data_IF_296619335863
#
_entry.id   IF_296619335863
#
_cell.length_a   1.000
_cell.length_b   1.000
_cell.length_c   1.000
_cell.angle_alpha   90.00
_cell.angle_beta   90.00
_cell.angle_gamma   90.00
#
_symmetry.space_group_name_H-M   'P 1'
#
loop_
_entity.id
_entity.type
_entity.pdbx_description
1 polymer ?
#
# COMPACT_ATOMS: atom_id res chain seq x y z
N UNK A 1 -17.41 0.64 -20.13
CA UNK A 1 -17.81 -0.91 -19.57
C UNK A 1 -19.33 -0.34 -18.78
N UNK A 2 -19.33 -1.63 -18.53
CA UNK A 2 -21.39 -1.94 -18.69
C UNK A 2 -21.22 -1.64 -16.44
N UNK A 3 -22.30 -0.60 -15.83
CA UNK A 3 -22.44 -0.70 -14.71
C UNK A 3 -22.83 -1.63 -13.83
N UNK A 4 -22.50 -1.97 -12.49
CA UNK A 4 -23.42 -3.23 -11.58
C UNK A 4 -24.66 -2.86 -11.70
N UNK A 5 -25.24 -3.95 -12.32
CA UNK A 5 -26.69 -4.71 -11.55
C UNK A 5 -26.82 -4.37 -10.60
N UNK A 6 -25.75 -4.76 -9.59
CA UNK A 6 -26.41 -4.76 -8.11
C UNK A 6 -26.09 -3.46 -7.57
N UNK A 7 -27.29 -2.58 -7.05
CA UNK A 7 -27.23 -1.74 -6.94
C UNK A 7 -26.70 -1.19 -5.37
N UNK A 8 -26.42 -2.43 -4.99
CA UNK A 8 -26.20 -2.26 -3.33
C UNK A 8 -24.41 -2.27 -3.49
N UNK A 9 -23.81 -3.13 -4.53
CA UNK A 9 -22.25 -2.78 -5.15
C UNK A 9 -22.35 -1.82 -5.79
N UNK A 10 -22.85 -1.77 -6.60
CA UNK A 10 -22.64 0.10 -7.47
C UNK A 10 -22.50 1.21 -6.64
N UNK A 11 -23.45 1.04 -5.23
CA UNK A 11 -23.46 2.20 -4.29
C UNK A 11 -21.89 2.26 -3.54
N UNK A 12 -21.89 1.09 -3.32
CA UNK A 12 -20.32 0.98 -2.71
C UNK A 12 -19.17 1.32 -3.18
N UNK A 13 -19.29 1.04 -4.95
CA UNK A 13 -17.94 1.28 -6.06
C UNK A 13 -18.16 2.61 -6.00
N UNK A 14 -19.52 3.51 -5.80
CA UNK A 14 -19.56 5.12 -5.89
C UNK A 14 -19.25 5.51 -4.50
N UNK A 15 -19.43 5.47 -3.77
CA UNK A 15 -18.86 5.93 -2.46
C UNK A 15 -17.16 5.10 -2.43
N UNK A 16 -16.28 4.28 -2.88
CA UNK A 16 -15.41 4.32 -2.79
C UNK A 16 -14.74 5.09 -3.65
N UNK A 17 -15.36 5.12 -4.84
CA UNK A 17 -14.69 6.12 -5.71
C UNK A 17 -14.19 7.81 -6.24
N UNK A 18 -15.21 8.04 -5.32
CA UNK A 18 -15.46 9.35 -4.19
C UNK A 18 -14.54 9.29 -3.48
N UNK A 19 -14.50 8.50 -2.60
CA UNK A 19 -12.97 8.29 -1.24
C UNK A 19 -12.39 8.63 -2.03
N UNK A 20 -11.96 7.57 -3.13
CA UNK A 20 -10.38 7.16 -3.74
C UNK A 20 -10.09 8.94 -4.24
N UNK A 21 -10.73 9.38 -5.19
CA UNK A 21 -10.82 10.77 -5.81
C UNK A 21 -10.51 11.78 -4.57
N UNK A 22 -10.92 11.77 -3.70
CA UNK A 22 -10.96 12.76 -2.45
C UNK A 22 -9.24 12.54 -1.96
N UNK A 23 -9.02 11.72 -1.72
CA UNK A 23 -7.48 11.20 -1.03
C UNK A 23 -6.21 11.70 -2.02
N UNK A 24 -6.84 11.44 -3.61
CA UNK A 24 -5.91 11.67 -4.42
C UNK A 24 -5.59 13.28 -4.22
N UNK A 25 -7.01 13.99 -4.29
CA UNK A 25 -6.44 15.47 -4.55
C UNK A 25 -6.26 16.15 -3.34
N UNK A 26 -6.23 15.27 -2.13
CA UNK A 26 -5.36 15.32 -0.91
C UNK A 26 -4.29 15.47 -0.78
N UNK A 27 -3.46 14.57 -1.75
CA UNK A 27 -2.32 14.58 -2.21
C UNK A 27 -1.78 15.33 -3.13
N UNK A 28 -2.57 15.49 -3.78
CA UNK A 28 -2.01 16.84 -4.96
C UNK A 28 -1.95 18.13 -4.47
N UNK A 29 -2.93 18.38 -3.55
CA UNK A 29 -3.14 19.64 -2.85
C UNK A 29 -2.62 20.31 -1.53
N UNK A 30 -2.11 18.83 -0.87
CA UNK A 30 -1.99 18.83 0.85
C UNK A 30 -0.20 19.01 0.74
N UNK A 31 0.34 20.33 1.25
CA UNK A 31 1.71 20.85 1.17
C UNK A 31 2.10 20.42 2.49
N UNK A 32 1.22 20.11 3.76
CA UNK A 32 1.06 20.31 5.25
C UNK A 32 2.27 19.24 5.74
N UNK A 33 2.43 18.35 4.87
CA UNK A 33 3.60 17.20 5.13
C UNK A 33 4.84 17.26 5.56
N UNK A 34 5.22 18.66 5.02
CA UNK A 34 6.57 19.10 5.46
C UNK A 34 6.71 20.16 6.45
N UNK A 35 5.57 20.85 7.05
CA UNK A 35 5.54 21.62 8.58
C UNK A 35 5.32 20.31 9.52
N UNK A 36 4.18 19.44 9.05
CA UNK A 36 4.10 18.80 10.01
C UNK A 36 5.55 17.84 10.76
N UNK A 37 6.43 17.53 9.63
CA UNK A 37 7.82 16.34 9.73
C UNK A 37 8.22 17.59 10.49
N UNK A 38 8.86 18.67 9.98
CA UNK A 38 9.64 19.56 10.26
C UNK A 38 9.10 20.18 11.92
N UNK A 39 7.73 20.49 12.45
CA UNK A 39 7.79 20.59 13.96
C UNK A 39 7.73 19.43 14.73
N UNK A 40 7.46 17.96 14.14
CA UNK A 40 7.56 16.96 15.20
C UNK A 40 9.05 16.52 15.08
N UNK A 41 10.00 17.03 14.74
CA UNK A 41 11.36 16.58 15.07
C UNK A 41 12.06 15.30 14.21
N UNK A 42 11.77 15.39 12.69
CA UNK A 42 12.55 14.48 11.83
C UNK A 42 13.42 14.86 11.40
N UNK A 43 14.64 14.48 11.21
CA UNK A 43 15.89 14.79 11.40
C UNK A 43 16.49 14.37 9.81
N UNK A 44 15.55 13.62 9.23
CA UNK A 44 15.81 12.69 8.12
C UNK A 44 15.51 13.70 6.65
N UNK A 45 15.92 13.05 5.26
CA UNK A 45 15.56 14.35 4.24
C UNK A 45 13.68 14.46 4.05
N UNK A 46 13.13 15.39 4.17
CA UNK A 46 11.73 15.52 4.03
C UNK A 46 11.21 15.12 2.89
N UNK A 47 9.62 14.48 3.57
CA UNK A 47 9.60 13.36 3.00
C UNK A 47 8.06 14.38 2.37
N UNK A 48 8.01 14.94 1.27
CA UNK A 48 6.72 15.64 0.40
C UNK A 48 5.91 14.77 -0.35
N UNK A 49 4.83 15.08 -0.79
CA UNK A 49 4.45 14.56 -2.01
C UNK A 49 3.75 15.68 -2.77
N UNK A 50 4.78 15.73 -3.59
CA UNK A 50 5.03 16.58 -4.98
C UNK A 50 4.86 15.78 -6.22
N UNK A 51 3.72 16.17 -6.71
CA UNK A 51 3.63 15.90 -8.57
C UNK A 51 4.54 17.08 -9.16
N UNK A 52 4.75 17.84 -8.45
CA UNK A 52 5.94 19.09 -9.16
C UNK A 52 7.19 18.14 -9.17
N UNK A 53 7.45 17.44 -10.28
CA UNK A 53 8.90 17.04 -10.35
C UNK A 53 9.96 18.03 -10.65
N UNK A 54 9.70 18.96 -11.04
CA UNK A 54 10.68 20.33 -11.39
C UNK A 54 11.20 21.12 -10.25
N UNK A 55 10.55 21.07 -8.68
CA UNK A 55 11.47 22.00 -7.38
C UNK A 55 12.11 21.25 -6.80
N UNK A 56 12.69 19.48 -7.13
CA UNK A 56 13.95 19.23 -5.99
C UNK A 56 15.26 19.73 -6.19
N UNK A 57 15.32 20.08 -5.18
CA UNK A 57 16.42 20.75 -4.42
C UNK A 57 17.26 19.88 -3.59
N UNK A 58 18.78 19.61 -4.25
CA UNK A 58 19.53 19.22 -3.12
C UNK A 58 20.85 19.79 -2.47
N UNK A 59 21.59 19.51 -2.06
CA UNK A 59 23.03 20.25 -1.68
C UNK A 59 23.76 19.08 -0.99
N UNK A 60 25.13 19.20 -1.93
CA UNK A 60 26.71 18.12 -1.15
C UNK A 60 26.77 18.42 -0.27
N UNK A 61 27.18 17.86 0.83
CA UNK A 61 28.35 18.26 2.08
C UNK A 61 29.56 17.94 1.55
N UNK A 62 30.94 18.79 1.90
CA UNK A 62 32.11 18.46 1.69
C UNK A 62 32.72 17.21 1.73
N UNK A 63 32.01 16.04 2.25
CA UNK A 63 32.70 14.93 2.72
C UNK A 63 32.03 13.73 1.16
N UNK A 64 31.56 14.66 0.50
CA UNK A 64 30.33 14.41 -1.08
C UNK A 64 29.32 13.66 -0.75
N UNK A 65 28.39 13.63 0.90
CA UNK A 65 26.96 12.94 1.28
C UNK A 65 26.08 14.25 0.73
N UNK A 66 25.00 13.26 -0.65
CA UNK A 66 24.14 14.29 -0.36
C UNK A 66 22.58 14.65 0.68
N UNK A 67 22.84 15.79 0.99
CA UNK A 67 21.81 16.21 1.27
C UNK A 67 20.32 16.73 1.19
N UNK A 68 19.38 15.87 0.78
CA UNK A 68 18.03 16.35 0.02
C UNK A 68 17.43 17.43 1.00
N UNK A 69 17.10 18.50 0.24
CA UNK A 69 16.07 19.53 0.75
C UNK A 69 14.94 19.05 0.70
N UNK A 70 14.31 18.28 -0.55
CA UNK A 70 12.83 18.15 -0.35
C UNK A 70 12.63 16.57 -1.24
N UNK A 71 12.34 15.82 -0.59
CA UNK A 71 11.84 14.22 -0.95
C UNK A 71 10.33 13.88 -1.25
N UNK A 72 10.30 13.17 -2.39
CA UNK A 72 9.04 12.48 -2.59
C UNK A 72 8.89 11.20 -2.25
N UNK A 73 8.21 10.52 -1.04
CA UNK A 73 8.80 9.65 -0.15
C UNK A 73 7.42 8.96 0.54
N UNK A 74 6.85 7.90 0.03
CA UNK A 74 5.90 6.80 0.84
C UNK A 74 5.66 6.08 -0.25
N UNK A 75 6.43 5.37 -1.27
CA UNK A 75 5.59 4.86 -2.70
C UNK A 75 5.41 3.83 -3.05
N UNK A 76 6.35 2.34 -2.92
CA UNK A 76 6.45 1.44 -2.75
C UNK A 76 5.00 0.08 -2.35
N UNK A 77 4.75 0.40 -1.37
CA UNK A 77 3.46 -0.35 -0.28
C UNK A 77 2.00 0.35 -0.65
N UNK A 78 2.00 1.49 -0.34
CA UNK A 78 0.89 2.59 -0.53
C UNK A 78 0.69 2.27 -1.92
N UNK A 79 1.15 2.81 -3.06
CA UNK A 79 1.31 2.55 -4.39
C UNK A 79 0.29 1.15 -4.73
N UNK A 80 0.38 -0.16 -3.96
CA UNK A 80 -0.34 -1.48 -4.36
C UNK A 80 -1.35 -0.94 -3.59
N UNK A 81 -1.14 -0.35 -2.03
CA UNK A 81 -2.69 -0.52 -1.77
C UNK A 81 -3.53 0.37 -2.30
N UNK A 82 -3.39 2.10 -2.91
CA UNK A 82 -3.99 2.53 -3.52
C UNK A 82 -4.61 1.91 -5.25
N UNK A 83 -3.63 0.82 -5.67
CA UNK A 83 -3.84 0.02 -6.89
C UNK A 83 -5.18 -0.98 -6.16
N UNK A 84 -4.86 -1.45 -5.33
CA UNK A 84 -5.88 -2.61 -4.40
C UNK A 84 -7.45 -1.51 -3.90
N UNK A 85 -7.23 -0.65 -4.17
CA UNK A 85 -8.18 0.54 -3.75
C UNK A 85 -8.82 0.86 -5.05
N UNK A 86 -7.83 1.19 -5.91
CA UNK A 86 -8.51 1.49 -7.49
C UNK A 86 -9.34 0.34 -8.19
N UNK A 87 -8.31 -0.91 -7.88
CA UNK A 87 -9.30 -2.02 -8.28
C UNK A 87 -10.81 -2.59 -7.91
N UNK A 88 -10.70 -2.53 -6.48
CA UNK A 88 -11.71 -2.82 -5.68
C UNK A 88 -13.12 -2.23 -6.05
N UNK A 89 -12.74 -0.52 -6.30
CA UNK A 89 -13.98 0.19 -6.58
C UNK A 89 -14.42 -0.09 -8.23
N UNK A 90 -13.73 -0.44 -9.11
CA UNK A 90 -13.73 -0.38 -10.13
C UNK A 90 -14.56 -1.88 -10.88
N UNK A 91 -13.95 -2.74 -9.70
CA UNK A 91 -14.35 -4.21 -9.37
C UNK A 91 -16.23 -4.17 -9.39
N UNK A 92 -16.58 -3.45 -8.04
CA UNK A 92 -18.05 -3.14 -7.55
C UNK A 92 -18.47 -2.12 -8.61
N UNK A 93 -17.96 -0.68 -9.22
CA UNK A 93 -18.77 -0.36 -9.75
C UNK A 93 -19.33 -0.80 -11.69
N UNK A 94 -18.26 -1.18 -11.86
CA UNK A 94 -18.22 -1.99 -13.46
C UNK A 94 -18.76 -3.63 -13.06
N UNK A 95 -19.09 -4.27 -12.68
CA UNK A 95 -19.14 -5.51 -12.36
C UNK A 95 -18.02 -6.20 -13.23
N UNK A 96 -16.30 -5.91 -12.59
CA UNK A 96 -15.76 -6.23 -13.53
C UNK A 96 -14.96 -7.49 -12.92
N UNK A 97 -15.56 -8.98 -13.27
CA UNK A 97 -14.88 -9.90 -12.57
C UNK A 97 -13.46 -9.93 -12.04
N UNK A 98 -12.54 -9.38 -13.25
CA UNK A 98 -11.11 -9.98 -13.03
C UNK A 98 -10.56 -8.44 -11.97
N UNK A 99 -11.40 -7.54 -11.89
CA UNK A 99 -11.24 -6.79 -10.66
C UNK A 99 -11.50 -7.17 -9.52
N UNK A 100 -12.75 -7.84 -9.16
CA UNK A 100 -13.23 -7.94 -8.27
C UNK A 100 -12.26 -9.23 -7.44
N UNK A 101 -11.63 -9.83 -8.52
CA UNK A 101 -10.69 -11.42 -7.88
C UNK A 101 -9.41 -10.46 -7.57
N UNK A 102 -9.26 -9.61 -8.57
CA UNK A 102 -7.77 -8.79 -8.35
C UNK A 102 -7.61 -8.33 -6.43
N UNK A 103 -9.13 -7.54 -6.87
CA UNK A 103 -8.81 -7.23 -5.20
C UNK A 103 -9.06 -7.91 -3.87
N UNK A 104 -9.80 -8.68 -4.32
CA UNK A 104 -10.16 -10.12 -2.98
C UNK A 104 -8.45 -10.80 -2.81
N UNK A 105 -7.90 -11.37 -4.24
CA UNK A 105 -6.35 -11.66 -4.08
C UNK A 105 -5.23 -10.90 -3.50
N UNK A 106 -5.30 -9.56 -3.74
CA UNK A 106 -4.07 -8.58 -3.27
C UNK A 106 -5.16 -7.88 -1.57
N UNK A 107 -5.87 -8.19 -1.51
CA UNK A 107 -6.25 -7.68 0.15
C UNK A 107 -5.29 -7.51 1.28
N UNK A 108 -4.42 -8.65 0.88
CA UNK A 108 -3.25 -9.18 1.99
C UNK A 108 -2.49 -8.05 1.99
N UNK A 109 -2.02 -7.52 1.02
CA UNK A 109 -0.90 -6.28 0.72
C UNK A 109 -1.38 -5.17 1.77
N UNK A 110 -3.18 -4.44 1.39
CA UNK A 110 -3.69 -3.47 2.41
C UNK A 110 -3.77 -4.16 3.94
N UNK A 111 -3.85 -5.34 4.39
CA UNK A 111 -4.00 -5.89 5.79
C UNK A 111 -2.41 -5.81 6.40
N UNK A 112 -1.45 -6.13 5.82
CA UNK A 112 -0.16 -6.24 6.10
C UNK A 112 -0.04 -4.58 6.29
N UNK A 113 0.08 -3.94 5.48
CA UNK A 113 0.15 -2.26 5.51
C UNK A 113 -0.52 -1.40 6.38
N UNK A 114 -1.86 -2.28 7.01
CA UNK A 114 -2.14 -1.46 7.99
C UNK A 114 -2.13 -1.65 9.59
N UNK A 115 -1.22 -3.35 9.30
CA UNK A 115 -0.65 -3.62 10.50
C UNK A 115 0.69 -3.12 11.31
N UNK A 116 1.30 -2.80 10.07
CA UNK A 116 2.65 -2.11 10.22
C UNK A 116 2.63 -0.69 10.70
N UNK A 117 1.49 -0.18 10.45
CA UNK A 117 1.34 0.90 11.27
C UNK A 117 0.00 1.69 12.28
N UNK A 118 -0.39 0.57 13.04
CA UNK A 118 -1.39 0.47 14.09
C UNK A 118 -0.68 0.21 15.35
N UNK A 119 0.15 1.68 15.81
CA UNK A 119 0.72 2.34 17.13
C UNK A 119 -0.26 3.45 17.11
N UNK A 120 -1.14 3.02 18.13
CA UNK A 120 -2.30 3.92 18.23
C UNK A 120 -1.87 5.30 18.86
N UNK A 121 -0.74 5.49 19.81
CA UNK A 121 -0.30 6.39 20.29
C UNK A 121 -0.51 7.61 18.50
N UNK A 122 -0.19 7.27 17.72
CA UNK A 122 0.60 7.86 16.43
C UNK A 122 -0.59 8.17 15.55
N UNK A 123 -2.10 8.59 16.04
CA UNK A 123 -3.07 8.83 15.24
C UNK A 123 -3.44 10.33 15.04
N UNK A 124 -2.73 10.52 15.77
CA UNK A 124 -2.77 12.51 15.86
C UNK A 124 -2.37 13.42 14.59
N UNK A 125 -2.25 12.61 13.80
CA UNK A 125 -1.36 13.12 12.86
C UNK A 125 -2.43 12.85 11.15
N UNK A 126 -2.67 14.15 10.15
CA UNK A 126 -4.19 13.63 9.11
C UNK A 126 -3.62 13.24 8.22
N UNK A 127 -2.14 13.15 7.92
CA UNK A 127 -1.15 12.48 6.80
C UNK A 127 -1.71 10.89 6.97
N UNK A 128 -1.24 10.35 8.66
CA UNK A 128 -1.99 9.00 9.03
C UNK A 128 -3.19 8.28 9.17
N UNK A 129 -3.92 9.37 9.30
CA UNK A 129 -5.70 8.89 8.73
C UNK A 129 -5.97 8.88 7.95
N UNK A 130 -5.22 9.52 6.57
CA UNK A 130 -5.31 9.59 5.24
C UNK A 130 -4.73 7.83 5.20
N UNK A 131 -3.45 8.01 5.46
CA UNK A 131 -2.57 6.43 5.00
C UNK A 131 -4.11 5.24 5.84
N UNK A 132 -4.19 5.21 6.72
CA UNK A 132 -5.11 4.30 7.33
C UNK A 132 -6.35 3.96 6.37
N UNK A 133 -7.11 5.25 5.98
CA UNK A 133 -8.02 5.12 5.28
C UNK A 133 -8.04 4.86 3.83
N UNK A 134 -6.63 4.74 3.18
CA UNK A 134 -6.64 3.83 1.72
C UNK A 134 -6.40 2.33 2.35
N UNK A 135 -5.60 1.74 3.57
CA UNK A 135 -5.63 0.72 3.98
C UNK A 135 -6.62 0.04 3.93
N UNK A 136 -7.26 0.68 5.29
CA UNK A 136 -8.30 0.37 5.52
C UNK A 136 -9.91 -0.18 4.17
N UNK A 137 -10.04 0.72 3.42
CA UNK A 137 -10.80 0.96 1.98
C UNK A 137 -10.51 -0.14 1.23
N UNK A 138 -9.27 -0.67 0.82
CA UNK A 138 -8.75 -1.96 0.42
C UNK A 138 -9.08 -2.85 1.24
N UNK A 139 -8.94 -3.65 2.74
CA UNK A 139 -9.71 -4.53 3.18
C UNK A 139 -10.71 -4.33 3.33
N UNK A 140 -11.82 -3.29 3.52
CA UNK A 140 -13.11 -3.44 3.88
C UNK A 140 -13.87 -4.19 2.47
N UNK A 141 -13.35 -3.77 1.30
CA UNK A 141 -14.16 -4.37 0.01
C UNK A 141 -13.53 -5.43 -0.20
N UNK A 142 -12.13 -5.72 0.13
CA UNK A 142 -11.06 -7.27 -0.22
C UNK A 142 -12.60 -7.85 0.95
N UNK A 143 -12.59 -7.98 2.04
CA UNK A 143 -13.24 -8.47 3.66
C UNK A 143 -14.96 -8.69 2.34
N UNK A 144 -15.70 -7.74 2.39
CA UNK A 144 -17.45 -7.58 1.32
C UNK A 144 -17.26 -8.67 0.47
N UNK A 145 -16.36 -8.44 -0.78
CA UNK A 145 -16.08 -9.28 -1.55
C UNK A 145 -15.60 -11.22 -1.33
N UNK A 146 -14.93 -11.40 -0.30
CA UNK A 146 -14.73 -12.29 0.01
C UNK A 146 -16.32 -13.10 1.02
N UNK A 147 -16.97 -12.17 1.35
CA UNK A 147 -18.13 -12.04 2.28
C UNK A 147 -19.54 -12.93 1.29
N UNK A 148 -19.12 -12.72 -0.14
CA UNK A 148 -20.09 -12.98 -1.17
C UNK A 148 -19.72 -13.82 -2.44
N UNK A 149 -18.52 -13.93 -2.83
CA UNK A 149 -17.66 -14.44 -3.90
C UNK A 149 -16.86 -15.60 -3.24
N UNK A 150 -16.39 -16.39 -4.55
CA UNK A 150 -15.40 -17.49 -3.73
C UNK A 150 -14.13 -16.89 -4.73
N UNK A 151 -12.95 -17.14 -4.37
CA UNK A 151 -11.89 -16.69 -5.39
C UNK A 151 -11.36 -17.72 -6.17
N UNK A 152 -10.73 -17.19 -7.53
CA UNK A 152 -10.82 -17.93 -8.73
C UNK A 152 -9.15 -17.35 -8.55
N UNK A 153 -8.44 -17.71 -8.52
CA UNK A 153 -6.49 -17.38 -8.57
C UNK A 153 -6.50 -17.37 -10.21
N UNK A 154 -7.08 -18.04 -11.15
CA UNK A 154 -6.99 -18.08 -12.97
C UNK A 154 -7.36 -16.60 -13.14
N UNK A 155 -8.56 -15.61 -12.30
CA UNK A 155 -8.93 -14.92 -12.47
C UNK A 155 -7.89 -13.82 -11.96
N UNK A 156 -7.62 -13.69 -10.92
CA UNK A 156 -6.62 -13.08 -10.16
C UNK A 156 -5.52 -12.58 -10.62
N UNK A 157 -4.62 -13.43 -11.00
CA UNK A 157 -3.64 -13.54 -11.25
C UNK A 157 -2.90 -12.79 -12.47
N UNK A 158 -3.89 -11.85 -13.19
CA UNK A 158 -3.05 -11.00 -13.97
C UNK A 158 -3.07 -9.71 -13.35
N UNK A 159 -3.87 -10.15 -11.93
CA UNK A 159 -3.76 -8.40 -11.45
C UNK A 159 -2.65 -8.68 -10.05
N UNK A 160 -2.58 -9.57 -9.54
CA UNK A 160 -1.10 -10.44 -8.67
C UNK A 160 0.22 -10.03 -9.47
N UNK A 161 0.52 -10.43 -10.77
CA UNK A 161 1.58 -10.12 -11.50
C UNK A 161 1.09 -8.84 -12.10
N UNK A 162 0.39 -8.05 -12.17
CA UNK A 162 0.08 -6.38 -11.95
C UNK A 162 0.66 -5.82 -11.14
N UNK A 163 0.91 -6.21 -9.82
CA UNK A 163 1.51 -5.50 -8.74
C UNK A 163 3.23 -5.63 -8.47
N UNK A 164 3.74 -6.71 -9.68
CA UNK A 164 5.37 -6.75 -9.66
C UNK A 164 5.51 -5.48 -10.74
N UNK A 165 4.34 -5.39 -11.91
CA UNK A 165 4.72 -4.41 -12.90
C UNK A 165 4.91 -2.71 -12.23
N UNK A 166 3.73 -2.65 -11.39
CA UNK A 166 3.80 -1.56 -10.77
C UNK A 166 5.14 -1.51 -9.96
N UNK A 167 5.61 -2.22 -9.42
CA UNK A 167 6.73 -2.11 -8.34
C UNK A 167 7.62 -1.66 -9.29
N UNK A 168 7.96 -2.01 -10.70
CA UNK A 168 9.30 -1.66 -11.45
C UNK A 168 8.98 -0.50 -11.87
N UNK A 169 7.55 -0.24 -12.14
CA UNK A 169 7.59 0.98 -12.77
C UNK A 169 7.91 2.39 -11.68
N UNK A 170 7.79 2.05 -10.44
CA UNK A 170 7.49 2.66 -9.06
C UNK A 170 9.34 2.64 -8.87
N UNK A 171 10.27 1.60 -9.35
CA UNK A 171 11.50 1.60 -9.22
C UNK A 171 12.45 2.28 -10.12
N UNK A 172 11.56 2.58 -11.07
CA UNK A 172 12.35 3.63 -12.55
C UNK A 172 12.08 5.09 -12.12
N UNK A 173 11.15 5.00 -11.32
CA UNK A 173 10.41 6.50 -11.02
C UNK A 173 11.44 6.85 -10.38
N UNK A 174 11.47 6.18 -9.07
CA UNK A 174 12.09 6.89 -7.54
C UNK A 174 13.42 6.70 -7.57
N UNK A 175 14.23 5.97 -8.15
CA UNK A 175 15.62 5.81 -8.43
C UNK A 175 16.44 6.50 -9.62
N UNK A 176 17.50 7.56 -8.26
CA UNK A 176 17.95 8.73 -9.36
C UNK A 176 18.74 7.77 -10.52
N UNK A 177 18.47 8.87 -11.85
CA UNK A 177 19.03 8.53 -13.27
C UNK A 177 20.51 8.88 -13.59
N UNK A 178 20.66 7.87 -13.82
CA UNK A 178 20.66 6.05 -14.28
C UNK A 178 20.72 5.61 -13.27
N UNK A 179 19.18 5.09 -13.15
CA UNK A 179 18.96 4.47 -12.43
C UNK A 179 19.84 2.90 -12.03
N UNK A 180 19.97 2.11 -12.91
CA UNK A 180 20.96 1.02 -13.32
C UNK A 180 22.22 1.43 -12.29
N UNK A 181 22.77 1.97 -12.13
CA UNK A 181 24.09 2.80 -11.25
C UNK A 181 23.89 3.13 -10.01
N UNK A 182 22.61 3.72 -9.80
CA UNK A 182 22.36 4.05 -8.53
C UNK A 182 21.25 3.38 -7.85
N UNK A 183 21.70 1.86 -8.45
CA UNK A 183 20.76 0.56 -7.09
C UNK A 183 21.14 0.83 -5.98
N UNK A 184 20.14 0.44 -5.06
CA UNK A 184 20.16 1.33 -3.59
C UNK A 184 19.76 2.31 -3.06
N UNK A 185 19.88 3.54 -4.16
CA UNK A 185 19.94 5.25 -3.45
C UNK A 185 18.24 5.61 -4.13
N UNK A 186 17.15 4.70 -3.63
CA UNK A 186 15.27 5.20 -3.87
C UNK A 186 15.32 5.89 -3.33
N UNK A 187 14.76 7.22 -3.84
CA UNK A 187 14.04 8.10 -2.52
C UNK A 187 13.26 7.36 -2.00
N UNK A 188 13.80 6.87 -0.71
CA UNK A 188 12.80 6.31 0.18
C UNK A 188 12.16 7.00 1.53
N UNK A 189 11.13 6.57 2.00
CA UNK A 189 10.07 7.09 3.47
C UNK A 189 10.83 6.43 4.02
N UNK A 190 10.60 7.27 5.13
CA UNK A 190 11.06 6.35 6.48
C UNK A 190 9.99 5.01 7.12
N UNK A 191 8.74 5.53 6.47
CA UNK A 191 7.93 4.46 6.80
C UNK A 191 7.89 3.13 5.93
N UNK A 192 9.46 3.02 5.38
CA UNK A 192 8.92 1.35 4.43
C UNK A 192 9.52 0.50 5.76
N UNK A 193 8.60 -0.79 5.51
CA UNK A 193 8.18 -1.94 6.55
C UNK A 193 9.94 -2.57 6.17
N UNK A 194 10.42 -2.54 4.70
CA UNK A 194 11.79 -2.90 4.12
C UNK A 194 12.54 -1.88 3.89
N UNK A 195 13.72 -1.92 4.65
CA UNK A 195 15.13 -1.32 4.47
C UNK A 195 15.82 -2.13 3.65
N UNK A 196 16.02 -2.82 3.02
CA UNK A 196 16.25 -3.66 1.56
C UNK A 196 15.87 -3.17 0.62
N UNK A 197 16.80 -1.63 0.36
CA UNK A 197 16.56 -1.27 -1.59
C UNK A 197 16.86 -2.49 -2.44
N UNK A 198 16.17 -2.09 -3.36
CA UNK A 198 16.18 -2.67 -4.98
C UNK A 198 17.64 -3.23 -5.08
N UNK A 199 17.81 -3.94 -4.35
CA UNK A 199 19.48 -4.66 -4.67
C UNK A 199 19.71 -6.03 -6.11
N UNK A 200 18.52 -6.24 -6.19
CA UNK A 200 18.08 -7.16 -7.35
C UNK A 200 17.12 -7.08 -8.01
N UNK A 201 16.91 -5.54 -8.57
CA UNK A 201 16.46 -4.94 -9.98
C UNK A 201 14.41 -5.65 -9.47
N UNK A 202 14.50 -5.42 -8.64
CA UNK A 202 12.58 -6.13 -8.76
C UNK A 202 12.87 -7.86 -8.66
N UNK A 203 13.57 -8.44 -8.63
CA UNK A 203 13.33 -10.05 -8.44
C UNK A 203 12.73 -10.43 -7.17
N UNK A 204 13.49 -9.40 -6.10
CA UNK A 204 12.84 -10.02 -4.58
C UNK A 204 11.57 -9.75 -4.59
N UNK A 205 10.90 -8.83 -5.40
CA UNK A 205 9.15 -8.39 -5.45
C UNK A 205 8.59 -10.37 -5.74
N UNK A 206 9.50 -11.27 -6.55
CA UNK A 206 8.93 -12.43 -6.72
C UNK A 206 8.49 -13.08 -5.37
N UNK A 207 9.32 -13.03 -4.12
CA UNK A 207 9.05 -13.20 -3.18
C UNK A 207 7.63 -13.08 -2.64
N UNK A 208 7.29 -11.74 -2.91
CA UNK A 208 6.52 -11.30 -2.54
C UNK A 208 4.81 -12.30 -3.25
N UNK A 209 5.02 -12.07 -5.02
CA UNK A 209 4.08 -12.60 -5.92
C UNK A 209 3.94 -13.91 -4.93
N UNK A 210 4.85 -14.56 -4.80
CA UNK A 210 4.82 -15.83 -4.30
C UNK A 210 4.09 -15.93 -3.12
N UNK A 211 4.65 -15.27 -2.13
CA UNK A 211 3.87 -15.48 -1.04
C UNK A 211 2.20 -15.13 -1.01
N UNK A 212 1.61 -14.19 -2.27
CA UNK A 212 0.51 -13.69 -2.27
C UNK A 212 -0.27 -15.23 -3.17
N UNK A 213 0.25 -16.19 -4.60
CA UNK A 213 -0.37 -17.11 -4.77
C UNK A 213 -0.38 -17.72 -4.06
N UNK A 214 0.48 -18.33 -2.97
CA UNK A 214 0.36 -19.16 -1.53
C UNK A 214 -0.50 -19.07 -0.92
N UNK A 215 -0.77 -17.73 -0.13
CA UNK A 215 -1.87 -17.21 0.81
C UNK A 215 -3.51 -17.68 -0.20
N UNK A 216 -3.17 -16.95 -1.62
CA UNK A 216 -4.85 -17.11 -2.35
C UNK A 216 -4.94 -18.69 -2.70
N UNK A 217 -4.04 -19.50 -2.67
CA UNK A 217 -4.02 -20.99 -2.94
C UNK A 217 -4.88 -21.67 -1.99
N UNK A 218 -4.65 -21.08 -0.75
CA UNK A 218 -4.40 -21.66 0.55
C UNK A 218 -6.28 -21.37 0.81
N UNK A 219 -6.09 -19.66 0.84
CA UNK A 219 -7.88 -19.15 1.00
C UNK A 219 -8.78 -20.00 -0.39
N UNK A 220 -8.77 -20.38 -1.10
CA UNK A 220 -9.27 -20.75 -2.35
C UNK A 220 -9.79 -22.73 -1.85
N UNK A 221 -8.61 -22.70 -1.31
CA UNK A 221 -8.54 -24.70 -0.73
C UNK A 221 -9.17 -24.60 0.70
N UNK A 222 -9.83 -23.50 1.56
CA UNK A 222 -9.98 -23.62 2.58
C UNK A 222 -11.57 -22.92 2.81
N UNK A 223 -12.00 -21.73 2.06
CA UNK A 223 -13.13 -21.09 1.95
C UNK A 223 -13.78 -22.36 0.46
N UNK A 224 -13.23 -22.59 -0.49
CA UNK A 224 -13.73 -24.04 -0.74
C UNK A 224 -14.69 -25.28 0.21
N UNK A 225 -14.56 -25.23 1.39
CA UNK A 225 -14.85 -26.32 2.30
C UNK A 225 -15.84 -26.01 2.99
N UNK A 226 -16.52 -24.54 2.62
CA UNK A 226 -17.58 -23.59 3.69
C UNK A 226 -18.66 -22.76 3.26
N UNK A 227 -19.53 -22.95 3.59
CA UNK A 227 -20.20 -22.04 2.87
C UNK A 227 -20.86 -20.91 3.89
N UNK A 228 -20.07 -20.97 4.57
CA UNK A 228 -19.92 -19.87 5.92
C UNK A 228 -19.91 -18.55 5.49
N UNK A 229 -20.39 -17.27 4.94
CA UNK A 229 -20.12 -16.31 5.05
C UNK A 229 -19.02 -15.13 5.46
N UNK A 230 -19.47 -15.38 6.81
CA UNK A 230 -18.59 -15.07 8.28
C UNK A 230 -17.25 -15.78 8.10
N UNK A 231 -16.76 -17.44 8.14
CA UNK A 231 -16.19 -18.12 7.67
C UNK A 231 -15.20 -17.67 6.87
N UNK A 232 -16.16 -17.65 5.61
CA UNK A 232 -15.08 -16.79 4.50
C UNK A 232 -14.73 -15.42 4.03
N UNK A 233 -14.60 -14.30 5.25
CA UNK A 233 -14.13 -13.60 5.34
C UNK A 233 -13.13 -13.83 6.73
N UNK A 234 -13.33 -14.43 7.50
CA UNK A 234 -12.56 -14.76 8.71
C UNK A 234 -11.31 -15.68 8.03
N UNK A 235 -11.01 -16.43 7.79
CA UNK A 235 -10.11 -17.52 6.83
C UNK A 235 -8.79 -16.39 6.46
N UNK A 236 -9.43 -15.17 5.10
CA UNK A 236 -8.24 -14.67 4.89
C UNK A 236 -7.58 -13.83 5.63
N UNK A 237 -8.47 -13.46 6.48
CA UNK A 237 -7.79 -12.07 7.84
C UNK A 237 -7.20 -13.36 8.38
N UNK A 238 -7.27 -14.17 9.04
CA UNK A 238 -6.56 -15.19 9.80
C UNK A 238 -4.98 -15.21 8.96
N UNK A 239 -5.47 -15.96 8.04
CA UNK A 239 -3.72 -16.00 7.06
C UNK A 239 -2.88 -14.83 6.78
N UNK A 240 -3.57 -13.70 6.40
CA UNK A 240 -2.75 -12.93 6.45
C UNK A 240 -2.34 -12.13 7.89
N UNK A 241 -2.97 -12.62 8.82
CA UNK A 241 -2.53 -12.07 10.85
C UNK A 241 -1.32 -13.12 10.72
N UNK A 242 -1.46 -14.67 10.08
CA UNK A 242 -0.41 -14.74 10.50
C UNK A 242 1.22 -14.72 9.36
N UNK A 243 0.64 -14.65 8.37
CA UNK A 243 1.74 -13.92 7.56
C UNK A 243 2.34 -12.65 8.31
N UNK A 244 1.81 -11.83 8.72
CA UNK A 244 2.33 -10.81 9.46
C UNK A 244 3.04 -10.90 10.32
N UNK A 245 2.32 -11.92 10.93
CA UNK A 245 3.16 -12.29 12.50
C UNK A 245 4.56 -13.26 12.11
N UNK A 246 4.53 -13.97 11.07
CA UNK A 246 5.87 -14.87 10.33
C UNK A 246 6.37 -13.07 10.16
N UNK A 247 6.26 -12.27 9.06
CA UNK A 247 7.36 -11.97 8.60
C UNK A 247 7.75 -11.01 9.92
N UNK A 248 7.10 -10.13 10.58
CA UNK A 248 7.44 -9.34 11.83
C UNK A 248 8.33 -10.41 12.74
N UNK A 249 8.28 -11.73 13.25
CA UNK A 249 8.87 -12.58 13.75
C UNK A 249 10.45 -12.58 13.05
N UNK A 250 10.55 -12.51 11.45
CA UNK A 250 11.54 -12.77 10.78
C UNK A 250 12.27 -11.30 10.50
N UNK A 251 11.70 -10.75 11.12
CA UNK A 251 12.57 -9.26 10.72
C UNK A 251 12.58 -8.52 9.48
N UNK A 252 11.17 -9.46 8.52
CA UNK A 252 11.00 -9.10 7.57
C UNK A 252 9.88 -7.82 7.32
N UNK A 253 9.45 -7.35 8.32
CA UNK A 253 8.73 -6.30 8.90
C UNK A 253 9.47 -5.71 9.86
N UNK A 254 9.92 -4.70 9.82
CA UNK A 254 10.49 -3.98 10.53
C UNK A 254 8.84 -3.04 11.13
N UNK A 255 8.31 -2.98 12.36
CA UNK A 255 6.94 -2.04 12.79
C UNK A 255 8.10 -1.09 13.43
N UNK A 256 7.84 0.17 12.74
CA UNK A 256 8.52 1.81 12.86
C UNK A 256 8.13 1.97 14.21
N UNK A 257 9.11 2.49 15.25
CA UNK A 257 9.25 2.65 16.63
C UNK A 257 9.14 4.38 16.44
N UNK A 258 7.75 4.90 15.30
CA UNK A 258 7.91 6.59 15.40
C UNK A 258 7.40 7.24 17.10
N UNK A 259 8.34 7.64 17.39
CA UNK A 259 7.83 8.45 18.99
C UNK A 259 7.00 9.62 18.79
N UNK A 260 5.88 9.65 18.28
CA UNK A 260 5.18 10.86 17.76
C UNK A 260 4.57 11.49 18.78
N UNK A 261 5.03 11.74 19.93
CA UNK A 261 4.72 12.51 20.79
C UNK A 261 5.24 13.68 20.92
N UNK A 262 6.05 13.67 20.31
CA UNK A 262 7.11 14.76 20.34
C UNK A 262 6.17 16.48 19.94
N UNK A 263 5.13 15.91 19.19
CA UNK A 263 4.24 17.34 19.00
C UNK A 263 3.20 17.38 20.07
N UNK A 264 3.18 16.65 20.90
CA UNK A 264 2.02 17.01 22.17
C UNK A 264 2.64 17.69 23.36
N UNK A 265 3.51 18.28 23.10
CA UNK A 265 4.57 18.79 24.35
C UNK A 265 4.77 20.27 23.96
N UNK A 266 4.00 21.04 22.78
CA UNK A 266 4.41 22.36 22.63
C UNK A 266 3.43 23.25 22.79
#
# INVERSE_FOLDING_TARGET
MRLNKDLFERRLGVFFMVLWILILFFYLTWDGWLYEWCDCGYNGPSQHFDLDITDMEYSRSPDNEITYLSTNNLHNLIYLCYLVFLIGWLGLLFDLEWAKQGAMATMGISFVAALSTLNLSDHVYLLQVVYDIVHLSGLVMGAYLFSKYYLKTSKSLPVVLGTWAIYLVSHVIFTPWPFWENVGQAYFSVNQINDLPFFLFGMEYIVVVVILLAVNTLIVKLNGRTSNRFLRVLIPLGLYFLLFMIMYSTDLIIVQNVNMNTCALR
#
